data_IF_768342848349
#
_entry.id   IF_768342848349
#
_cell.length_a   1.000
_cell.length_b   1.000
_cell.length_c   1.000
_cell.angle_alpha   90.00
_cell.angle_beta   90.00
_cell.angle_gamma   90.00
#
_symmetry.space_group_name_H-M   'P 1'
#
loop_
_entity.id
_entity.type
_entity.pdbx_description
1 polymer ?
#
# COMPACT_ATOMS: atom_id res chain seq x y z
N UNK A 1 6.12 50.24 6.86
CA UNK A 1 5.12 49.18 6.70
C UNK A 1 6.21 48.64 5.61
N UNK A 2 6.60 47.34 5.99
CA UNK A 2 7.88 46.81 5.95
C UNK A 2 8.18 46.52 4.28
N UNK A 3 9.41 46.51 4.04
CA UNK A 3 10.49 46.60 2.69
C UNK A 3 9.99 44.99 2.45
N UNK A 4 9.73 44.58 1.23
CA UNK A 4 9.74 43.75 0.51
C UNK A 4 11.22 43.25 0.42
N UNK A 5 11.19 41.57 0.26
CA UNK A 5 12.19 41.08 -0.28
C UNK A 5 14.32 41.91 -0.23
N UNK A 6 14.45 41.66 0.77
CA UNK A 6 15.97 41.65 0.94
C UNK A 6 15.99 40.06 0.73
N UNK A 7 16.76 39.26 -0.87
CA UNK A 7 17.30 38.35 -1.02
C UNK A 7 18.94 38.33 -0.35
N UNK A 8 18.89 37.96 0.82
CA UNK A 8 19.97 37.73 1.21
C UNK A 8 21.06 36.08 0.64
N UNK A 9 21.42 36.62 -0.33
CA UNK A 9 22.97 35.67 -0.39
C UNK A 9 22.53 34.10 0.41
N UNK A 10 23.05 33.38 -0.64
CA UNK A 10 23.26 31.94 -0.36
C UNK A 10 24.60 31.96 -0.02
N UNK A 11 24.92 32.46 1.23
CA UNK A 11 26.09 31.89 1.90
C UNK A 11 26.03 30.05 1.80
N UNK A 12 27.03 29.50 1.02
CA UNK A 12 27.37 28.47 0.77
C UNK A 12 27.54 27.41 1.87
N UNK A 13 26.21 26.97 2.82
CA UNK A 13 26.35 25.98 3.96
C UNK A 13 27.14 25.21 3.47
N UNK A 14 28.36 24.87 4.36
CA UNK A 14 29.24 23.59 4.26
C UNK A 14 28.52 22.16 4.30
N UNK A 15 28.78 21.11 3.62
CA UNK A 15 28.07 19.95 4.21
C UNK A 15 27.83 19.24 4.87
N UNK A 16 28.50 19.77 6.06
CA UNK A 16 27.80 19.40 7.55
C UNK A 16 26.66 19.95 8.00
N UNK A 17 26.65 21.52 7.71
CA UNK A 17 25.38 22.54 8.00
C UNK A 17 24.60 22.44 6.89
N UNK A 18 24.50 21.32 5.32
CA UNK A 18 23.60 21.10 5.25
C UNK A 18 22.76 19.89 5.88
N UNK A 19 23.56 19.03 6.29
CA UNK A 19 23.21 17.49 7.03
C UNK A 19 22.43 17.89 8.04
N UNK A 20 23.00 18.84 8.89
CA UNK A 20 22.25 18.87 10.10
C UNK A 20 21.29 19.89 9.89
N UNK A 21 20.68 20.50 8.79
CA UNK A 21 19.90 21.36 8.15
C UNK A 21 18.73 20.86 7.83
N UNK A 22 18.89 19.50 6.96
CA UNK A 22 17.96 18.15 7.04
C UNK A 22 17.54 17.55 8.17
N UNK A 23 18.38 17.17 9.17
CA UNK A 23 17.59 16.76 10.08
C UNK A 23 17.02 17.61 10.62
N UNK A 24 17.05 18.65 10.72
CA UNK A 24 16.17 19.42 11.98
C UNK A 24 15.10 20.05 11.17
N UNK A 25 15.11 19.95 9.56
CA UNK A 25 13.54 19.97 8.89
C UNK A 25 13.16 18.85 9.06
N UNK A 26 13.78 17.30 8.82
CA UNK A 26 13.10 16.27 9.05
C UNK A 26 12.28 16.28 10.13
N UNK A 27 12.45 16.86 11.53
CA UNK A 27 12.14 16.34 12.87
C UNK A 27 11.07 17.34 12.74
N UNK A 28 10.85 18.93 12.12
CA UNK A 28 10.03 19.46 12.35
C UNK A 28 8.64 18.97 11.35
N UNK A 29 9.02 18.49 10.40
CA UNK A 29 8.07 17.95 9.63
C UNK A 29 7.74 16.47 10.40
N UNK A 30 8.27 15.95 11.09
CA UNK A 30 8.01 14.55 12.01
C UNK A 30 6.94 15.53 13.31
N UNK A 31 6.63 16.43 13.54
CA UNK A 31 5.91 17.12 15.06
C UNK A 31 4.97 17.54 14.30
N UNK A 32 4.78 18.15 12.84
CA UNK A 32 3.40 18.44 12.52
C UNK A 32 3.09 17.65 12.05
N UNK A 33 2.94 16.50 11.33
CA UNK A 33 2.60 15.19 10.80
C UNK A 33 0.77 14.92 11.17
N UNK A 34 1.13 14.77 12.78
CA UNK A 34 0.20 14.31 13.51
C UNK A 34 -0.99 15.81 13.41
N UNK A 35 -0.57 16.57 14.40
CA UNK A 35 -1.35 17.97 14.51
C UNK A 35 -2.41 17.92 12.56
N UNK A 36 -1.11 17.98 11.79
CA UNK A 36 -1.73 18.50 10.27
C UNK A 36 -2.83 16.75 10.05
N UNK A 37 -2.45 15.91 10.47
CA UNK A 37 -3.68 14.38 10.39
C UNK A 37 -4.82 14.29 11.18
N UNK A 38 -4.87 15.23 12.29
CA UNK A 38 -5.77 15.34 13.23
C UNK A 38 -6.64 16.36 12.55
N UNK A 39 -6.46 17.49 12.08
CA UNK A 39 -6.77 18.82 11.77
C UNK A 39 -7.99 18.11 10.39
N UNK A 40 -7.23 17.43 9.17
CA UNK A 40 -7.66 17.26 8.38
C UNK A 40 -8.34 15.97 8.47
N UNK A 41 -8.20 15.05 9.25
CA UNK A 41 -9.21 13.96 9.79
C UNK A 41 -10.76 14.50 9.93
N UNK A 42 -10.76 16.07 11.19
CA UNK A 42 -11.76 16.53 11.71
C UNK A 42 -12.42 17.20 10.46
N UNK A 43 -11.90 17.63 9.52
CA UNK A 43 -12.39 18.88 8.44
C UNK A 43 -13.18 17.75 7.33
N UNK A 44 -12.87 16.72 7.19
CA UNK A 44 -12.73 15.79 6.55
C UNK A 44 -14.20 14.98 7.05
N UNK A 45 -14.29 14.64 8.13
CA UNK A 45 -15.27 13.69 9.13
C UNK A 45 -16.86 14.86 9.32
N UNK A 46 -16.42 16.09 9.66
CA UNK A 46 -17.48 16.84 9.79
C UNK A 46 -17.90 17.88 8.56
N UNK A 47 -17.00 17.32 7.37
CA UNK A 47 -17.40 18.13 5.78
C UNK A 47 -17.36 19.55 5.82
N UNK A 48 -16.64 19.87 6.90
CA UNK A 48 -16.24 21.93 7.07
C UNK A 48 -15.94 22.54 5.69
N UNK A 49 -14.70 22.08 4.84
CA UNK A 49 -14.62 22.10 3.42
C UNK A 49 -15.95 22.48 2.85
N UNK A 50 -16.83 22.31 3.06
CA UNK A 50 -18.27 22.61 2.47
C UNK A 50 -18.36 24.38 2.58
N UNK A 51 -17.97 24.72 3.67
CA UNK A 51 -18.45 25.86 4.34
C UNK A 51 -17.12 27.10 3.25
N UNK A 52 -16.13 26.33 2.81
CA UNK A 52 -15.87 27.03 1.80
C UNK A 52 -16.16 26.79 0.25
N UNK A 53 -17.01 26.15 0.02
CA UNK A 53 -18.02 25.90 -1.40
C UNK A 53 -17.29 25.08 -2.03
N UNK A 54 -16.37 24.10 -1.39
CA UNK A 54 -16.04 22.67 -1.79
C UNK A 54 -17.17 21.68 -1.71
N UNK A 55 -17.02 20.88 -3.09
CA UNK A 55 -18.19 19.74 -3.14
C UNK A 55 -17.45 18.48 -2.43
N UNK A 56 -16.19 18.50 -2.87
CA UNK A 56 -15.62 17.28 -1.83
C UNK A 56 -14.24 17.64 -1.16
N UNK A 57 -13.95 17.00 -0.77
CA UNK A 57 -12.56 17.06 0.40
C UNK A 57 -11.08 16.76 -0.25
N UNK A 58 -11.17 16.19 -1.75
CA UNK A 58 -10.34 16.27 -2.06
C UNK A 58 -9.95 17.48 -3.14
N UNK A 59 -10.99 18.18 -3.74
CA UNK A 59 -11.21 19.57 -4.46
C UNK A 59 -10.82 20.96 -3.51
N UNK A 60 -10.87 20.76 -2.06
CA UNK A 60 -10.48 21.65 -0.93
C UNK A 60 -9.15 21.62 -1.02
N UNK A 61 -8.51 20.35 -0.25
CA UNK A 61 -7.12 20.65 -0.07
C UNK A 61 -6.14 21.12 -1.18
N UNK A 62 -6.35 19.94 -2.54
CA UNK A 62 -6.08 19.77 -3.88
C UNK A 62 -5.81 21.25 -4.28
N UNK A 63 -7.14 22.33 -4.06
CA UNK A 63 -6.94 23.97 -4.73
C UNK A 63 -6.57 24.91 -3.55
N UNK A 64 -6.91 24.27 -1.97
CA UNK A 64 -6.41 25.54 -1.38
C UNK A 64 -4.99 25.17 -0.53
N UNK A 65 -4.83 24.14 -0.39
CA UNK A 65 -2.71 23.73 0.19
C UNK A 65 -2.13 23.27 -0.92
N UNK A 66 -2.43 22.92 -2.04
CA UNK A 66 -1.83 22.72 -2.86
C UNK A 66 -1.05 20.96 -2.27
N UNK A 67 -1.65 20.24 -1.75
CA UNK A 67 -1.26 18.76 -1.11
C UNK A 67 -2.06 17.88 -1.73
N UNK A 68 -1.57 17.08 -2.25
CA UNK A 68 -2.03 15.95 -3.17
C UNK A 68 -3.12 15.47 -1.93
N UNK A 69 -4.21 14.51 -2.63
CA UNK A 69 -5.11 14.13 -1.87
C UNK A 69 -4.70 12.75 -1.19
N UNK A 70 -3.44 12.05 -2.07
CA UNK A 70 -2.74 11.00 -1.04
C UNK A 70 -2.31 11.63 0.10
N UNK A 71 -1.20 12.47 0.07
CA UNK A 71 -0.59 12.67 1.72
C UNK A 71 -1.45 13.26 2.16
N UNK A 72 -2.44 13.66 2.03
CA UNK A 72 -3.49 13.98 2.96
C UNK A 72 -4.23 12.88 3.71
N UNK A 73 -4.97 11.65 2.61
CA UNK A 73 -5.30 10.29 2.86
C UNK A 73 -4.25 9.46 3.98
N UNK A 74 -2.95 9.99 4.05
CA UNK A 74 -1.66 8.98 4.57
C UNK A 74 -2.16 9.85 5.99
N UNK A 75 -2.05 11.31 5.97
CA UNK A 75 -1.95 11.70 7.36
C UNK A 75 -2.99 11.04 8.39
N UNK A 76 -4.39 11.54 7.71
CA UNK A 76 -5.69 11.11 8.62
C UNK A 76 -5.20 9.98 8.56
N UNK A 77 -5.01 8.60 8.06
CA UNK A 77 -5.14 7.50 8.09
C UNK A 77 -4.05 7.12 9.35
N UNK A 78 -2.70 8.16 9.62
CA UNK A 78 -1.87 7.98 11.02
C UNK A 78 -2.56 7.79 12.29
N UNK A 79 -3.12 9.15 11.87
CA UNK A 79 -4.15 9.68 12.88
C UNK A 79 -5.42 8.72 13.47
N UNK A 80 -6.12 8.72 12.50
CA UNK A 80 -7.09 8.14 12.51
C UNK A 80 -7.02 6.37 13.72
N UNK A 81 -6.13 5.76 12.84
CA UNK A 81 -5.49 4.00 13.49
C UNK A 81 -4.66 4.28 14.81
N UNK A 82 -3.13 4.86 14.76
CA UNK A 82 -2.28 5.22 15.45
C UNK A 82 -3.09 5.89 16.94
N UNK A 83 -3.64 7.00 16.94
CA UNK A 83 -3.97 7.60 18.00
C UNK A 83 -5.26 7.42 18.00
N UNK A 84 -6.05 7.76 17.57
CA UNK A 84 -7.70 7.19 18.14
C UNK A 84 -7.84 5.96 18.01
N UNK A 85 -7.87 4.77 17.65
CA UNK A 85 -8.37 3.82 17.06
C UNK A 85 -7.35 2.85 18.02
N UNK A 86 -6.27 2.83 18.16
CA UNK A 86 -4.94 2.32 19.00
C UNK A 86 -4.82 2.93 20.25
N UNK A 87 -5.33 3.99 20.21
CA UNK A 87 -5.10 4.84 21.92
C UNK A 87 -3.65 5.30 21.56
N UNK A 88 -3.04 5.06 20.86
CA UNK A 88 -1.05 5.49 21.10
C UNK A 88 -1.04 7.26 21.50
N UNK A 89 -0.14 7.47 22.33
CA UNK A 89 0.38 8.93 22.69
C UNK A 89 0.74 9.56 20.93
N UNK A 90 0.83 10.56 21.01
CA UNK A 90 1.69 11.58 19.90
C UNK A 90 2.55 11.76 19.94
N UNK A 91 3.92 11.21 20.91
CA UNK A 91 5.45 10.81 21.37
C UNK A 91 5.52 10.03 20.61
N UNK A 92 5.10 8.72 20.56
CA UNK A 92 5.29 7.61 20.43
C UNK A 92 5.08 7.66 18.65
N UNK A 93 4.09 7.83 18.60
CA UNK A 93 3.49 8.26 17.03
C UNK A 93 4.28 8.78 16.01
N UNK A 94 5.16 9.78 16.80
CA UNK A 94 5.97 10.83 16.19
C UNK A 94 8.01 10.04 15.93
N UNK A 95 7.67 9.39 16.84
CA UNK A 95 9.11 8.69 17.08
C UNK A 95 9.05 7.60 16.31
N UNK A 96 8.21 6.96 16.24
CA UNK A 96 8.00 5.63 15.05
C UNK A 96 8.38 6.55 13.38
N UNK A 97 7.47 7.51 13.24
CA UNK A 97 7.51 8.28 12.22
C UNK A 97 6.40 8.14 11.29
N UNK A 98 6.15 9.00 10.08
CA UNK A 98 5.21 8.58 9.26
C UNK A 98 5.14 7.07 8.22
N UNK A 99 6.47 7.44 7.49
CA UNK A 99 6.85 6.31 6.48
C UNK A 99 6.34 4.91 7.26
N UNK A 100 7.43 4.31 8.38
CA UNK A 100 6.64 3.34 8.91
C UNK A 100 5.14 3.07 9.54
N UNK A 101 4.96 3.72 9.72
CA UNK A 101 3.43 3.65 10.23
C UNK A 101 2.84 3.53 8.71
N UNK A 102 2.72 3.95 8.04
CA UNK A 102 2.36 4.24 6.99
C UNK A 102 2.38 2.59 6.21
N UNK A 103 3.57 2.11 6.35
CA UNK A 103 3.77 0.73 5.61
C UNK A 103 3.34 0.08 6.28
N UNK A 104 2.85 0.28 7.81
CA UNK A 104 2.03 -1.35 8.73
C UNK A 104 0.66 -1.33 8.64
N UNK A 105 0.48 -0.10 8.39
CA UNK A 105 -1.16 0.52 9.09
C UNK A 105 -1.75 -0.32 7.90
N UNK A 106 -2.06 -1.02 6.77
CA UNK A 106 -2.76 -2.24 5.89
C UNK A 106 -2.87 -3.31 6.93
N UNK A 107 -1.79 -3.71 7.65
CA UNK A 107 -1.57 -4.90 8.27
C UNK A 107 -2.32 -5.12 9.29
N UNK A 108 -2.65 -3.89 10.25
CA UNK A 108 -2.82 -3.61 11.37
C UNK A 108 -4.26 -3.57 11.81
N UNK A 109 -5.06 -2.54 11.04
CA UNK A 109 -6.23 -1.75 10.73
C UNK A 109 -7.64 -3.24 11.00
N UNK A 110 -7.37 -4.04 10.39
CA UNK A 110 -8.42 -5.31 11.02
C UNK A 110 -7.70 -6.34 11.70
N UNK A 111 -6.47 -6.09 11.78
CA UNK A 111 -5.90 -7.51 12.65
C UNK A 111 -6.35 -7.38 14.08
N UNK A 112 -6.03 -8.80 14.89
CA UNK A 112 -5.99 -8.89 15.89
C UNK A 112 -5.02 -8.14 16.97
N UNK A 113 -5.49 -7.86 18.22
CA UNK A 113 -4.30 -6.50 19.33
C UNK A 113 -3.32 -7.22 19.40
N UNK A 114 -2.84 -8.45 19.35
CA UNK A 114 -1.63 -8.87 19.31
C UNK A 114 -0.69 -9.25 18.39
N UNK A 115 -1.32 -8.92 16.99
CA UNK A 115 -0.63 -9.02 15.49
C UNK A 115 -0.45 -7.06 15.51
N UNK A 116 -1.36 -6.27 15.89
CA UNK A 116 -1.21 -4.92 16.14
C UNK A 116 -0.20 -4.45 16.71
N UNK A 117 -0.15 -5.10 18.35
CA UNK A 117 0.83 -4.44 19.22
C UNK A 117 2.66 -5.06 18.66
N UNK A 118 2.28 -6.11 17.81
CA UNK A 118 3.86 -6.75 17.29
C UNK A 118 4.30 -5.48 15.96
N UNK A 119 3.43 -5.68 15.33
CA UNK A 119 3.79 -4.20 13.99
C UNK A 119 4.47 -3.10 14.48
N UNK A 120 3.68 -2.92 15.71
CA UNK A 120 3.71 -1.55 15.92
C UNK A 120 5.13 -1.42 16.90
N UNK A 121 5.34 -2.11 17.52
CA UNK A 121 6.79 -2.96 18.12
C UNK A 121 8.04 -3.16 17.01
N UNK A 122 7.53 -3.51 15.98
CA UNK A 122 8.24 -3.82 14.88
C UNK A 122 8.66 -2.89 14.08
N UNK A 123 8.03 -1.74 13.94
CA UNK A 123 7.80 -0.54 13.29
C UNK A 123 8.86 0.67 13.98
N UNK A 124 8.99 0.54 15.72
CA UNK A 124 10.00 1.36 16.50
C UNK A 124 11.01 0.74 16.16
N UNK A 125 11.45 -0.46 16.19
CA UNK A 125 12.57 -0.89 16.39
C UNK A 125 13.28 -0.89 14.85
N UNK A 126 12.75 -1.50 13.53
CA UNK A 126 12.97 -1.71 12.86
C UNK A 126 13.58 -0.39 11.90
N UNK A 127 14.49 -0.11 10.48
CA UNK A 127 14.18 0.64 9.87
C UNK A 127 13.32 0.59 8.76
N UNK A 128 13.01 1.45 8.21
CA UNK A 128 12.01 1.61 6.86
C UNK A 128 12.29 0.62 5.77
N UNK A 129 13.58 0.22 5.32
CA UNK A 129 13.92 -0.51 4.50
C UNK A 129 14.07 -2.03 5.02
N UNK A 130 14.28 -2.11 6.32
CA UNK A 130 14.03 -3.96 7.04
C UNK A 130 12.97 -4.14 7.39
N UNK A 131 12.04 -3.20 7.42
CA UNK A 131 10.33 -3.27 7.51
C UNK A 131 9.89 -4.02 6.59
N UNK A 132 9.83 -3.01 5.16
CA UNK A 132 9.55 -3.08 3.80
C UNK A 132 10.09 -4.57 3.61
N UNK A 133 11.56 -5.00 4.00
CA UNK A 133 11.89 -6.39 3.54
C UNK A 133 11.02 -7.18 4.18
N UNK A 134 11.43 -7.27 5.75
CA UNK A 134 10.36 -8.00 6.05
C UNK A 134 8.75 -8.39 5.58
N UNK A 135 7.96 -7.44 5.86
CA UNK A 135 6.99 -7.62 5.08
C UNK A 135 6.59 -8.08 3.87
N UNK A 136 7.43 -7.86 3.09
CA UNK A 136 8.16 -8.62 1.42
C UNK A 136 7.93 -9.73 1.51
N UNK A 137 8.95 -10.85 2.49
CA UNK A 137 9.20 -11.90 3.01
C UNK A 137 8.05 -12.81 3.73
N UNK A 138 6.97 -11.90 4.57
CA UNK A 138 5.93 -12.62 4.65
C UNK A 138 4.82 -12.85 4.01
N UNK A 139 4.51 -11.69 3.03
CA UNK A 139 3.44 -11.90 1.90
C UNK A 139 4.20 -12.94 0.96
N UNK A 140 5.27 -12.93 0.49
CA UNK A 140 5.93 -14.08 -0.13
C UNK A 140 6.15 -15.33 0.22
N UNK A 141 5.72 -15.70 1.62
CA UNK A 141 5.83 -16.76 2.39
C UNK A 141 4.05 -17.40 2.33
N UNK A 142 3.40 -15.97 2.64
CA UNK A 142 2.00 -16.25 2.38
C UNK A 142 1.17 -16.74 1.43
N UNK A 143 1.87 -16.04 0.05
CA UNK A 143 1.55 -16.42 -1.49
C UNK A 143 2.13 -17.95 -1.87
N UNK A 144 3.01 -18.55 -1.41
CA UNK A 144 3.72 -19.97 -1.63
C UNK A 144 2.81 -20.90 -0.24
N UNK A 145 2.40 -20.61 0.72
CA UNK A 145 1.99 -20.97 1.53
C UNK A 145 0.30 -21.29 1.31
N UNK A 146 -0.10 -20.35 0.15
CA UNK A 146 -2.15 -20.53 -0.56
C UNK A 146 -2.32 -20.86 -1.49
N UNK A 147 -0.71 -21.41 -1.97
CA UNK A 147 -0.35 -21.52 -3.57
C UNK A 147 -1.52 -23.35 -3.37
N UNK A 148 -2.24 -22.89 -5.10
CA UNK A 148 -2.68 -24.54 -4.56
C UNK A 148 -2.82 -25.13 -5.77
N UNK A 149 -2.87 -26.31 -5.83
CA UNK A 149 -2.62 -27.35 -7.27
C UNK A 149 -3.05 -26.76 -8.34
N UNK A 150 -4.16 -26.16 -7.92
CA UNK A 150 -4.99 -25.22 -9.26
C UNK A 150 -3.63 -24.52 -9.57
N UNK A 151 -3.41 -23.45 -8.68
CA UNK A 151 -2.28 -22.11 -9.56
C UNK A 151 -1.23 -22.95 -9.51
N UNK A 152 -0.34 -24.35 -9.81
CA UNK A 152 0.53 -24.87 -10.17
C UNK A 152 0.64 -25.49 -11.40
N UNK A 153 -0.90 -26.13 -10.97
CA UNK A 153 -0.92 -26.74 -12.68
C UNK A 153 -1.15 -25.80 -13.99
N UNK A 154 -1.49 -24.41 -13.22
CA UNK A 154 -2.19 -22.93 -14.31
C UNK A 154 -0.32 -22.85 -15.18
N UNK A 155 0.60 -22.48 -13.79
CA UNK A 155 1.47 -21.85 -14.01
C UNK A 155 2.33 -22.81 -15.03
N UNK A 156 2.25 -24.38 -14.82
CA UNK A 156 3.15 -25.33 -15.13
C UNK A 156 3.05 -25.08 -16.86
N UNK A 157 1.06 -25.23 -17.05
CA UNK A 157 0.93 -25.15 -18.15
C UNK A 157 1.25 -24.00 -18.98
N UNK A 158 0.83 -22.70 -18.59
CA UNK A 158 1.45 -21.34 -19.51
C UNK A 158 2.88 -21.20 -19.50
N UNK A 159 3.70 -21.99 -18.38
CA UNK A 159 5.51 -21.68 -18.81
C UNK A 159 5.95 -22.92 -20.13
N UNK A 160 5.24 -24.02 -20.55
CA UNK A 160 4.96 -24.92 -20.77
C UNK A 160 4.89 -24.17 -22.70
N UNK A 161 3.23 -23.78 -22.88
CA UNK A 161 3.16 -22.93 -23.79
C UNK A 161 3.62 -21.95 -24.39
N UNK A 162 4.28 -20.83 -22.98
CA UNK A 162 5.11 -19.81 -23.69
C UNK A 162 6.60 -20.43 -23.94
N UNK A 163 7.34 -21.42 -23.52
CA UNK A 163 8.43 -21.98 -23.87
C UNK A 163 8.42 -22.99 -25.27
N UNK A 164 7.12 -23.58 -25.61
CA UNK A 164 6.59 -23.82 -26.67
C UNK A 164 6.93 -22.98 -28.44
N UNK A 165 5.90 -22.04 -27.78
CA UNK A 165 5.53 -20.90 -28.75
C UNK A 165 6.81 -19.78 -28.65
N UNK A 166 7.75 -20.18 -27.64
CA UNK A 166 8.92 -19.48 -27.28
C UNK A 166 8.37 -17.65 -27.81
N UNK A 167 7.75 -17.60 -26.52
CA UNK A 167 7.02 -16.13 -26.58
C UNK A 167 6.45 -15.42 -25.32
N UNK A 168 6.31 -13.92 -25.07
CA UNK A 168 6.52 -13.41 -23.34
C UNK A 168 4.64 -13.99 -23.37
N UNK A 169 4.77 -13.58 -22.10
CA UNK A 169 3.37 -13.75 -21.91
C UNK A 169 2.32 -13.09 -22.17
N UNK A 170 2.54 -11.62 -22.61
CA UNK A 170 1.83 -10.94 -23.14
C UNK A 170 1.37 -11.03 -25.01
N UNK A 171 2.50 -11.82 -25.72
CA UNK A 171 2.40 -12.49 -27.24
C UNK A 171 1.71 -13.71 -27.02
N UNK A 172 1.77 -14.73 -25.97
CA UNK A 172 0.79 -15.85 -25.68
C UNK A 172 -0.67 -15.38 -25.54
N UNK A 173 -0.76 -14.20 -24.53
CA UNK A 173 -2.42 -14.13 -24.46
C UNK A 173 -3.03 -13.22 -25.64
N UNK A 174 -2.22 -12.42 -26.68
CA UNK A 174 -2.37 -12.00 -28.13
C UNK A 174 -2.78 -13.54 -28.77
N UNK A 175 -2.33 -14.88 -28.80
CA UNK A 175 -2.18 -15.89 -29.59
C UNK A 175 -3.43 -16.82 -28.75
N UNK A 176 -3.57 -16.57 -27.91
CA UNK A 176 -4.67 -17.11 -27.31
C UNK A 176 -6.39 -17.00 -27.94
N UNK A 177 -6.40 -15.22 -27.20
CA UNK A 177 -7.30 -14.27 -28.03
C UNK A 177 -7.52 -14.90 -29.20
N UNK A 178 -6.53 -15.23 -30.17
CA UNK A 178 -6.79 -15.22 -31.77
C UNK A 178 -7.34 -16.79 -31.72
N UNK A 179 -7.06 -17.75 -30.71
CA UNK A 179 -7.39 -18.95 -30.78
C UNK A 179 -8.89 -19.21 -30.19
N UNK A 180 -9.00 -18.31 -29.46
CA UNK A 180 -10.27 -18.61 -28.92
C UNK A 180 -11.39 -17.51 -29.23
N UNK A 181 -11.48 -16.12 -30.46
CA UNK A 181 -12.19 -15.63 -30.65
C UNK A 181 -13.55 -16.05 -31.56
N UNK A 182 -13.59 -16.84 -32.10
CA UNK A 182 -14.87 -17.81 -32.87
C UNK A 182 -15.10 -19.05 -32.11
N UNK A 183 -14.49 -18.98 -31.07
CA UNK A 183 -14.78 -20.03 -29.97
C UNK A 183 -16.34 -20.25 -29.37
N UNK A 184 -17.21 -21.27 -29.52
CA UNK A 184 -18.66 -21.44 -28.50
C UNK A 184 -18.35 -21.59 -27.36
N UNK A 185 -18.70 -20.49 -26.69
CA UNK A 185 -18.38 -20.32 -25.30
C UNK A 185 -19.63 -21.10 -24.21
N UNK A 186 -20.50 -21.31 -24.65
CA UNK A 186 -21.37 -22.45 -23.95
C UNK A 186 -21.16 -23.43 -24.27
N UNK A 187 -20.47 -24.32 -25.54
CA UNK A 187 -19.85 -25.80 -25.05
C UNK A 187 -18.86 -25.69 -24.56
N UNK A 188 -17.87 -24.87 -24.53
CA UNK A 188 -17.22 -24.74 -23.88
C UNK A 188 -16.89 -24.63 -22.55
N UNK A 189 -17.92 -24.01 -22.19
CA UNK A 189 -17.65 -23.78 -20.62
C UNK A 189 -18.35 -24.97 -19.89
N UNK A 190 -19.03 -26.04 -20.81
CA UNK A 190 -19.65 -26.99 -20.29
C UNK A 190 -18.24 -28.17 -20.36
N UNK A 191 -17.84 -28.14 -21.22
CA UNK A 191 -16.45 -28.89 -21.09
C UNK A 191 -15.54 -28.78 -20.46
N UNK A 192 -15.06 -27.12 -19.88
CA UNK A 192 -14.30 -26.81 -18.81
C UNK A 192 -15.18 -27.12 -17.70
N UNK A 193 -16.50 -27.31 -17.42
CA UNK A 193 -16.74 -27.95 -16.12
C UNK A 193 -16.86 -29.38 -15.74
N UNK A 194 -17.01 -29.99 -16.94
CA UNK A 194 -16.26 -31.60 -16.97
C UNK A 194 -14.97 -31.88 -16.52
N UNK A 195 -14.33 -30.96 -17.09
CA UNK A 195 -13.09 -30.69 -16.47
C UNK A 195 -12.32 -30.75 -15.07
N UNK A 196 -13.15 -30.17 -14.54
CA UNK A 196 -12.71 -29.29 -13.12
C UNK A 196 -12.97 -30.20 -12.48
N UNK A 197 -14.21 -30.90 -12.56
CA UNK A 197 -15.22 -31.90 -12.05
C UNK A 197 -14.04 -33.10 -11.67
N UNK A 198 -13.79 -33.47 -12.69
CA UNK A 198 -12.34 -34.88 -13.01
C UNK A 198 -11.61 -34.13 -12.01
N UNK A 199 -10.48 -33.34 -12.17
CA UNK A 199 -9.64 -32.95 -11.74
C UNK A 199 -9.51 -32.50 -9.97
N UNK A 200 -10.77 -31.82 -9.41
CA UNK A 200 -11.30 -32.39 -8.18
C UNK A 200 -11.42 -33.73 -8.04
N UNK A 201 -12.24 -34.36 -8.52
CA UNK A 201 -12.60 -35.73 -8.14
C UNK A 201 -11.12 -36.56 -7.69
N UNK A 202 -10.02 -36.37 -8.92
CA UNK A 202 -8.65 -36.90 -8.50
C UNK A 202 -8.16 -36.61 -7.17
N UNK A 203 -7.95 -34.84 -7.74
CA UNK A 203 -7.39 -34.71 -6.14
C UNK A 203 -8.28 -34.92 -4.77
N UNK A 204 -9.44 -35.28 -4.66
CA UNK A 204 -9.56 -35.79 -3.39
C UNK A 204 -9.50 -37.23 -3.44
N UNK A 205 -9.26 -38.27 -4.29
CA UNK A 205 -8.97 -39.27 -4.25
C UNK A 205 -7.25 -39.61 -3.49
N UNK A 206 -6.75 -38.87 -3.96
CA UNK A 206 -5.30 -38.83 -3.61
C UNK A 206 -4.81 -38.26 -2.23
N UNK A 207 -5.78 -37.28 -1.51
CA UNK A 207 -5.82 -36.98 -0.24
C UNK A 207 -6.29 -38.28 0.68
N UNK A 208 -7.04 -38.65 0.19
CA UNK A 208 -7.57 -39.86 1.31
C UNK A 208 -6.93 -41.80 1.80
N UNK A 209 -6.00 -41.77 0.63
CA UNK A 209 -5.36 -42.67 0.89
C UNK A 209 -4.10 -42.50 1.49
#
# INVERSE_FOLDING_TARGET
MQELFSTNKSESLTPEEKFKAIATLKNRLEEDFVALGELLSEIKRMRTFKIKGYLNFKEFIETEYNMSNSLASKLIGIFDVYIKDLNMDSETVKDIGMDRLSLIKPLIKDAAYEVQEEWVKQAEELSHQDLKEKIKVIRDAEKESSRTLKDVLVEQYLDNMKGYFNCSGKDLNFKLALYFQDADLEKMNEEIREKQRKFEEEIQGEQSE
#
